data_IF_430318282910
#
_entry.id   IF_430318282910
#
_cell.length_a   1.000
_cell.length_b   1.000
_cell.length_c   1.000
_cell.angle_alpha   90.00
_cell.angle_beta   90.00
_cell.angle_gamma   90.00
#
_symmetry.space_group_name_H-M   'P 1'
#
loop_
_entity.id
_entity.type
_entity.pdbx_description
1 polymer ?
#
# COMPACT_ATOMS: atom_id res chain seq x y z
N UNK A 1 23.83 -9.51 26.53
CA UNK A 1 22.59 -10.09 26.93
C UNK A 1 21.34 -10.72 25.09
N UNK A 2 20.88 -11.66 25.34
CA UNK A 2 20.00 -12.29 24.45
C UNK A 2 19.30 -11.48 24.13
N UNK A 3 18.89 -10.47 23.50
CA UNK A 3 17.18 -9.40 23.26
C UNK A 3 16.95 -10.70 22.01
N UNK A 4 15.10 -11.18 22.44
CA UNK A 4 14.65 -11.91 21.64
C UNK A 4 14.64 -11.12 20.42
N UNK A 5 14.80 -11.82 19.43
CA UNK A 5 14.63 -10.92 17.92
C UNK A 5 13.02 -10.61 17.91
N UNK A 6 11.86 -11.83 18.43
CA UNK A 6 10.61 -10.96 17.79
C UNK A 6 10.27 -9.72 18.98
N UNK A 7 10.67 -9.95 20.19
CA UNK A 7 10.16 -8.88 20.91
C UNK A 7 11.45 -7.21 19.95
N UNK A 8 12.16 -7.35 19.52
CA UNK A 8 13.11 -6.45 18.91
C UNK A 8 12.35 -5.61 17.90
N UNK A 9 11.84 -6.96 17.22
CA UNK A 9 11.19 -6.34 15.88
C UNK A 9 9.66 -5.74 16.11
N UNK A 10 9.25 -6.50 17.52
CA UNK A 10 7.72 -5.90 17.95
C UNK A 10 7.83 -4.65 17.87
N UNK A 11 8.95 -4.07 18.94
CA UNK A 11 9.32 -2.81 19.75
C UNK A 11 9.88 -1.65 18.24
N UNK A 12 10.61 -2.31 17.30
CA UNK A 12 11.23 -1.34 15.99
C UNK A 12 10.12 -0.43 15.53
N UNK A 13 8.59 -1.53 15.12
CA UNK A 13 7.85 -1.49 14.32
C UNK A 13 6.31 -0.60 15.42
N UNK A 14 6.69 -1.19 16.15
CA UNK A 14 5.52 0.04 17.26
C UNK A 14 6.06 1.02 17.44
N UNK A 15 7.05 1.19 17.59
CA UNK A 15 8.05 2.69 18.06
C UNK A 15 7.55 3.77 16.38
N UNK A 16 7.37 2.76 15.28
CA UNK A 16 6.88 3.59 14.20
C UNK A 16 5.45 3.85 14.31
N UNK A 17 5.53 5.37 14.38
CA UNK A 17 4.23 6.57 14.95
C UNK A 17 4.19 6.96 13.36
N UNK A 18 2.62 6.60 12.68
CA UNK A 18 2.07 6.79 11.39
C UNK A 18 0.97 7.74 11.99
N UNK A 19 0.81 8.64 13.05
CA UNK A 19 -0.62 8.75 13.06
C UNK A 19 -0.84 10.24 12.56
N UNK A 20 -0.12 11.15 11.94
CA UNK A 20 0.23 12.20 11.68
C UNK A 20 0.01 11.42 9.82
N UNK A 21 0.65 10.98 9.28
CA UNK A 21 0.41 10.60 7.89
C UNK A 21 -0.86 9.74 8.13
N UNK A 22 -1.66 9.00 8.61
CA UNK A 22 -2.83 8.35 9.18
C UNK A 22 -4.06 9.72 8.81
N UNK A 23 -3.98 10.23 10.02
CA UNK A 23 -4.60 11.87 9.55
C UNK A 23 -4.52 12.33 8.53
N UNK A 24 -3.58 12.65 8.08
CA UNK A 24 -3.59 13.31 6.29
C UNK A 24 -4.29 12.81 5.12
N UNK A 25 -4.05 10.82 4.97
CA UNK A 25 -4.53 10.42 4.77
C UNK A 25 -5.77 9.88 4.85
N UNK A 26 -6.72 10.03 5.90
CA UNK A 26 -7.82 10.29 6.56
C UNK A 26 -8.84 11.50 6.19
N UNK A 27 -8.14 12.55 5.81
CA UNK A 27 -8.45 14.14 5.43
C UNK A 27 -8.43 13.66 4.31
N UNK A 28 -7.88 12.91 3.27
CA UNK A 28 -7.82 13.15 1.37
C UNK A 28 -8.88 12.70 0.77
N UNK A 29 -9.02 11.43 1.85
CA UNK A 29 -10.19 10.06 2.01
C UNK A 29 -11.00 11.03 1.45
N UNK A 30 -11.59 11.83 3.00
CA UNK A 30 -12.74 12.68 3.08
C UNK A 30 -12.73 13.33 1.90
N UNK A 31 -11.86 14.31 1.38
CA UNK A 31 -12.05 15.09 0.21
C UNK A 31 -12.12 14.54 -0.73
N UNK A 32 -11.82 13.55 -1.17
CA UNK A 32 -12.12 12.86 -2.01
C UNK A 32 -13.12 11.94 -2.82
N UNK A 33 -13.96 11.76 -1.43
CA UNK A 33 -15.22 11.54 -0.91
C UNK A 33 -16.38 12.87 -1.43
N UNK A 34 -15.84 14.01 -0.91
CA UNK A 34 -16.77 14.72 -1.24
C UNK A 34 -16.98 15.23 -2.45
N UNK A 35 -15.49 15.13 -3.51
CA UNK A 35 -15.60 15.44 -5.01
C UNK A 35 -16.12 14.17 -5.60
N UNK A 36 -16.82 13.07 -5.33
CA UNK A 36 -17.36 11.85 -5.66
C UNK A 36 -18.88 12.66 -5.58
N UNK A 37 -19.19 12.91 -4.94
CA UNK A 37 -20.43 13.19 -4.40
C UNK A 37 -20.66 14.24 -5.22
N UNK A 38 -19.80 14.85 -5.17
CA UNK A 38 -19.96 16.48 -5.97
C UNK A 38 -20.21 16.34 -7.87
N UNK A 39 -19.48 15.44 -8.43
CA UNK A 39 -19.50 14.66 -9.46
C UNK A 39 -20.87 13.74 -9.57
N UNK A 40 -20.71 12.91 -8.76
CA UNK A 40 -22.76 12.17 -9.06
C UNK A 40 -23.51 13.41 -9.24
N UNK A 41 -23.61 14.54 -8.52
CA UNK A 41 -24.84 15.66 -8.50
C UNK A 41 -24.70 16.27 -9.80
N UNK A 42 -23.02 16.69 -10.35
CA UNK A 42 -22.87 17.00 -11.38
C UNK A 42 -23.18 15.84 -12.93
N UNK A 43 -23.30 15.42 -12.42
CA UNK A 43 -23.53 13.88 -13.82
C UNK A 43 -25.35 13.83 -13.96
N UNK A 44 -25.67 14.13 -12.82
CA UNK A 44 -27.26 14.16 -13.06
C UNK A 44 -28.11 15.80 -13.67
N UNK A 45 -27.07 16.58 -13.38
CA UNK A 45 -27.43 17.85 -13.99
C UNK A 45 -26.88 17.96 -15.43
N UNK A 46 -26.16 17.07 -15.71
CA UNK A 46 -25.63 17.59 -17.08
C UNK A 46 -26.81 16.52 -17.92
N UNK A 47 -27.08 14.73 -17.49
CA UNK A 47 -28.15 14.41 -17.82
C UNK A 47 -29.39 14.90 -17.72
N UNK A 48 -29.82 16.18 -17.14
CA UNK A 48 -31.04 17.26 -16.86
C UNK A 48 -31.36 18.05 -17.93
N UNK A 49 -29.58 18.53 -18.36
CA UNK A 49 -29.71 19.41 -19.60
C UNK A 49 -29.66 18.79 -20.75
N UNK A 50 -29.13 17.59 -21.09
CA UNK A 50 -29.20 16.88 -22.26
C UNK A 50 -30.75 16.72 -22.43
N UNK A 51 -31.62 16.12 -21.80
CA UNK A 51 -32.76 15.79 -21.69
C UNK A 51 -33.50 17.37 -22.16
N UNK A 52 -33.59 18.14 -21.43
CA UNK A 52 -34.06 19.62 -22.26
C UNK A 52 -33.47 20.04 -23.16
N UNK A 53 -32.13 19.87 -23.36
CA UNK A 53 -31.87 20.09 -24.86
C UNK A 53 -32.70 19.04 -26.06
N UNK A 54 -32.86 17.76 -25.83
CA UNK A 54 -33.41 16.64 -26.51
C UNK A 54 -35.09 17.59 -27.12
N UNK A 55 -35.65 17.70 -26.13
CA UNK A 55 -37.10 18.15 -26.05
C UNK A 55 -37.39 19.81 -26.82
N UNK A 56 -36.29 20.51 -26.44
CA UNK A 56 -35.69 21.93 -27.39
C UNK A 56 -36.20 21.74 -28.08
N UNK A 57 -35.05 21.04 -28.73
CA UNK A 57 -35.02 20.49 -29.92
C UNK A 57 -36.37 19.79 -31.05
N UNK A 58 -36.79 19.19 -30.02
CA UNK A 58 -37.97 18.78 -30.62
C UNK A 58 -39.44 19.25 -30.79
N UNK A 59 -39.65 20.52 -30.34
CA UNK A 59 -40.81 21.02 -29.77
C UNK A 59 -40.25 22.81 -30.48
N UNK A 60 -39.46 23.55 -30.85
CA UNK A 60 -38.95 24.85 -30.72
C UNK A 60 -39.93 25.85 -31.66
N UNK A 61 -40.36 24.93 -32.97
CA UNK A 61 -40.94 26.02 -33.54
C UNK A 61 -42.49 25.62 -33.43
N UNK A 62 -42.90 24.89 -32.48
CA UNK A 62 -44.32 24.94 -32.62
C UNK A 62 -44.91 25.33 -31.44
N UNK A 63 -43.90 25.73 -30.17
CA UNK A 63 -44.45 25.84 -28.79
C UNK A 63 -44.13 27.49 -29.11
N UNK A 64 -43.00 27.79 -29.81
CA UNK A 64 -42.96 29.36 -29.86
C UNK A 64 -44.27 29.39 -30.61
N UNK A 65 -44.59 28.99 -31.70
CA UNK A 65 -45.90 29.81 -32.50
C UNK A 65 -47.11 29.88 -31.20
N UNK A 66 -46.95 28.90 -30.75
CA UNK A 66 -48.34 28.46 -29.92
C UNK A 66 -48.44 29.53 -28.76
N UNK A 67 -47.63 29.94 -28.13
CA UNK A 67 -46.86 30.79 -27.45
C UNK A 67 -46.65 32.77 -27.76
N UNK A 68 -46.42 32.38 -28.73
CA UNK A 68 -46.71 33.90 -29.47
C UNK A 68 -48.29 34.81 -29.77
N UNK A 69 -49.12 33.06 -29.97
CA UNK A 69 -51.06 33.48 -29.87
C UNK A 69 -51.67 33.08 -28.66
N UNK A 70 -51.03 33.00 -27.65
CA UNK A 70 -51.29 32.91 -26.77
C UNK A 70 -50.58 33.96 -25.83
N UNK A 71 -49.80 35.56 -26.16
CA UNK A 71 -49.62 36.58 -25.83
C UNK A 71 -48.37 36.23 -24.32
N UNK A 72 -47.57 35.27 -24.24
CA UNK A 72 -47.05 34.99 -23.31
C UNK A 72 -45.38 35.48 -24.28
N UNK A 73 -44.21 35.98 -23.21
CA UNK A 73 -42.95 36.24 -23.62
C UNK A 73 -41.79 35.43 -23.17
N UNK A 74 -41.24 35.05 -24.08
CA UNK A 74 -39.97 34.24 -24.40
C UNK A 74 -39.35 33.24 -23.13
N UNK A 75 -39.06 34.54 -22.21
CA UNK A 75 -38.81 33.90 -20.11
C UNK A 75 -40.42 32.87 -19.99
N UNK A 76 -41.26 33.32 -20.58
CA UNK A 76 -42.08 31.93 -19.87
C UNK A 76 -42.13 30.78 -20.69
N UNK A 77 -41.31 30.32 -21.49
CA UNK A 77 -40.88 29.11 -22.35
C UNK A 77 -39.79 28.31 -22.01
N UNK A 78 -39.19 28.99 -21.00
CA UNK A 78 -38.27 28.01 -19.64
C UNK A 78 -36.37 28.54 -20.79
N UNK A 79 -35.41 27.82 -20.08
CA UNK A 79 -33.86 28.34 -20.44
C UNK A 79 -34.27 28.04 -21.86
N UNK A 80 -32.86 29.10 -22.97
CA UNK A 80 -33.06 28.67 -24.48
C UNK A 80 -31.96 28.15 -24.56
N UNK A 81 -32.22 27.05 -25.94
CA UNK A 81 -31.41 25.97 -26.29
C UNK A 81 -29.48 26.44 -26.09
N UNK A 82 -29.71 27.92 -26.50
CA UNK A 82 -27.67 28.49 -26.49
C UNK A 82 -27.71 28.82 -24.63
N UNK A 83 -28.43 29.12 -23.86
CA UNK A 83 -28.15 28.63 -22.21
C UNK A 83 -28.52 27.31 -21.87
N UNK A 84 -28.79 26.54 -22.35
CA UNK A 84 -28.33 25.10 -21.93
C UNK A 84 -27.23 24.66 -22.40
N UNK A 85 -26.76 25.11 -23.61
CA UNK A 85 -25.47 24.59 -24.15
C UNK A 85 -24.65 25.40 -23.15
N UNK A 86 -24.13 26.58 -22.79
CA UNK A 86 -23.88 27.23 -22.08
C UNK A 86 -23.42 26.63 -20.89
N UNK A 87 -24.42 26.16 -19.93
CA UNK A 87 -24.71 25.38 -18.79
C UNK A 87 -24.06 24.10 -18.93
N UNK A 88 -24.07 23.74 -20.14
CA UNK A 88 -23.61 22.08 -19.84
C UNK A 88 -22.09 22.63 -20.50
N UNK A 89 -21.45 23.10 -21.66
CA UNK A 89 -20.27 24.09 -21.08
C UNK A 89 -19.48 24.20 -19.75
N UNK A 90 -20.13 24.75 -18.91
CA UNK A 90 -19.73 25.11 -17.77
C UNK A 90 -19.50 24.16 -16.71
N UNK A 91 -20.80 23.51 -17.03
CA UNK A 91 -20.91 21.95 -15.80
C UNK A 91 -19.97 21.06 -16.45
N UNK A 92 -19.30 21.03 -17.96
CA UNK A 92 -18.16 19.86 -18.18
C UNK A 92 -17.28 20.23 -17.74
N UNK A 93 -16.94 21.28 -17.63
CA UNK A 93 -15.63 22.53 -17.06
C UNK A 93 -15.58 22.34 -15.75
N UNK A 94 -16.02 22.16 -14.63
CA UNK A 94 -16.62 22.26 -13.47
C UNK A 94 -16.27 20.38 -13.05
N UNK A 95 -16.97 19.68 -13.66
CA UNK A 95 -16.20 18.27 -13.74
C UNK A 95 -14.84 17.80 -14.06
N UNK A 96 -14.31 18.57 -15.21
CA UNK A 96 -12.93 18.49 -15.37
C UNK A 96 -11.76 18.76 -14.44
N UNK A 97 -12.56 20.18 -14.01
CA UNK A 97 -11.61 20.51 -12.64
C UNK A 97 -11.87 19.87 -11.21
N UNK A 98 -13.43 19.53 -11.22
CA UNK A 98 -13.12 18.48 -9.98
C UNK A 98 -12.29 17.15 -10.10
N UNK A 99 -12.43 16.45 -11.10
CA UNK A 99 -11.48 15.46 -11.65
C UNK A 99 -10.18 15.86 -11.86
N UNK A 100 -9.53 16.84 -12.17
CA UNK A 100 -7.96 17.36 -11.53
C UNK A 100 -7.71 17.21 -10.39
N UNK A 101 -8.70 17.77 -9.74
CA UNK A 101 -8.25 17.80 -8.38
C UNK A 101 -8.25 16.64 -7.17
N UNK A 102 -9.21 15.61 -7.40
CA UNK A 102 -9.19 14.04 -7.36
C UNK A 102 -8.05 13.53 -7.87
N UNK A 103 -7.46 13.49 -9.15
CA UNK A 103 -6.55 12.97 -9.22
C UNK A 103 -5.59 13.60 -8.52
N UNK A 104 -4.86 14.87 -8.28
CA UNK A 104 -4.18 15.31 -7.24
C UNK A 104 -3.82 15.01 -5.99
N UNK A 105 -5.15 14.65 -5.44
CA UNK A 105 -5.09 14.07 -3.70
C UNK A 105 -4.92 12.63 -4.27
N UNK A 106 -5.00 11.90 -5.02
CA UNK A 106 -4.74 10.37 -4.77
C UNK A 106 -3.38 10.39 -5.32
N UNK A 107 -2.58 11.24 -6.02
CA UNK A 107 -1.30 11.60 -5.77
C UNK A 107 -0.83 11.73 -4.79
N UNK A 108 -0.91 12.49 -3.98
CA UNK A 108 -1.03 13.17 -2.48
C UNK A 108 -0.93 11.88 -1.59
N UNK A 109 -2.00 11.05 -1.71
CA UNK A 109 -1.96 9.84 -0.83
C UNK A 109 -0.80 9.10 -1.05
N UNK A 110 -0.37 8.87 -2.65
CA UNK A 110 0.22 8.07 -3.01
C UNK A 110 1.41 8.16 -2.39
N UNK A 111 2.05 9.54 -2.48
CA UNK A 111 3.11 10.02 -1.80
C UNK A 111 3.46 10.10 -0.01
N UNK A 112 2.63 9.97 0.53
CA UNK A 112 2.81 9.87 2.00
C UNK A 112 2.85 8.30 2.40
N UNK A 113 2.23 7.54 1.35
CA UNK A 113 2.32 6.28 1.47
C UNK A 113 3.49 6.01 1.62
N UNK A 114 4.15 5.73 -0.11
CA UNK A 114 5.81 5.51 0.12
C UNK A 114 6.34 6.58 0.94
N UNK A 115 6.25 7.25 1.32
CA UNK A 115 7.26 7.69 2.43
C UNK A 115 7.06 7.37 3.41
N UNK A 116 5.63 6.78 4.13
CA UNK A 116 5.51 6.19 5.30
C UNK A 116 6.01 4.43 5.37
N UNK A 117 6.05 3.76 3.96
CA UNK A 117 6.42 2.54 3.42
C UNK A 117 8.00 2.93 3.75
N UNK A 118 9.51 4.11 3.16
CA UNK A 118 10.55 4.19 3.19
C UNK A 118 10.91 3.83 4.79
N UNK A 119 9.92 4.41 5.70
CA UNK A 119 10.16 4.45 7.12
C UNK A 119 9.63 3.36 7.82
N UNK A 120 9.06 2.45 7.00
CA UNK A 120 9.03 1.03 7.88
C UNK A 120 10.30 -0.12 6.74
N UNK A 121 10.58 0.43 5.69
CA UNK A 121 11.54 -0.41 5.26
C UNK A 121 13.08 0.15 5.77
N UNK A 122 13.15 1.74 6.38
CA UNK A 122 14.21 1.53 7.35
C UNK A 122 14.29 0.83 9.11
N UNK A 123 13.27 0.91 9.72
CA UNK A 123 12.81 -0.05 10.89
C UNK A 123 13.25 -1.93 9.92
N UNK A 124 12.70 -2.00 8.95
CA UNK A 124 12.68 -3.39 8.61
C UNK A 124 14.66 -3.67 8.18
N UNK A 125 15.31 -2.75 7.91
CA UNK A 125 16.59 -2.93 7.79
C UNK A 125 17.68 -3.21 9.10
N UNK A 126 17.07 -2.77 10.23
CA UNK A 126 17.87 -2.57 11.59
C UNK A 126 17.08 -4.23 12.15
N UNK A 127 16.12 -4.41 11.65
CA UNK A 127 15.48 -5.46 12.40
C UNK A 127 16.65 -7.00 11.17
N UNK A 128 17.07 -6.69 9.89
CA UNK A 128 17.46 -7.38 8.81
C UNK A 128 18.98 -7.26 9.49
N UNK A 129 19.48 -6.55 9.77
CA UNK A 129 20.72 -6.32 10.40
C UNK A 129 21.03 -7.23 11.75
N UNK A 130 19.96 -7.07 12.25
CA UNK A 130 20.16 -7.74 13.93
C UNK A 130 20.14 -8.96 13.88
N UNK A 131 19.14 -9.56 12.86
CA UNK A 131 19.10 -11.41 12.48
C UNK A 131 20.41 -11.68 11.55
N UNK A 132 20.45 -10.94 10.75
CA UNK A 132 22.03 -11.23 9.95
C UNK A 132 22.88 -11.21 10.94
N UNK A 133 23.35 -10.33 11.94
CA UNK A 133 24.56 -10.96 13.26
C UNK A 133 24.30 -11.88 13.97
N UNK A 134 22.89 -12.17 14.41
CA UNK A 134 22.63 -13.17 14.73
C UNK A 134 23.01 -14.85 14.07
N UNK A 135 22.88 -15.32 13.26
CA UNK A 135 23.33 -15.37 11.55
C UNK A 135 24.86 -15.61 12.06
N UNK A 136 25.70 -14.78 11.82
CA UNK A 136 26.69 -14.24 11.46
C UNK A 136 27.66 -15.49 12.95
N UNK A 137 27.46 -14.91 14.08
CA UNK A 137 27.93 -15.35 15.54
C UNK A 137 27.57 -16.49 15.69
N UNK A 138 26.31 -17.57 14.87
CA UNK A 138 25.93 -18.50 14.67
C UNK A 138 26.99 -19.52 14.01
N UNK A 139 27.41 -18.60 12.50
CA UNK A 139 28.17 -19.55 11.85
C UNK A 139 30.01 -19.50 12.72
N UNK A 140 30.17 -18.80 13.21
CA UNK A 140 31.22 -18.81 13.96
C UNK A 140 31.58 -19.57 15.44
N UNK A 141 30.20 -20.19 16.06
CA UNK A 141 30.54 -20.67 16.94
C UNK A 141 30.43 -22.29 15.81
N UNK A 142 29.83 -22.38 15.06
CA UNK A 142 30.24 -23.88 14.38
C UNK A 142 31.55 -23.94 13.58
N UNK A 143 32.02 -22.78 13.39
CA UNK A 143 33.55 -22.93 12.39
C UNK A 143 34.65 -23.25 13.79
N UNK A 144 34.20 -22.85 14.94
CA UNK A 144 35.02 -22.90 16.10
C UNK A 144 35.49 -24.22 16.68
N UNK A 145 33.82 -25.00 16.64
CA UNK A 145 33.77 -26.15 16.99
C UNK A 145 34.53 -27.00 15.95
N UNK A 146 34.34 -26.95 14.86
CA UNK A 146 34.91 -27.89 13.85
C UNK A 146 36.96 -27.56 14.20
N UNK A 147 37.45 -26.60 14.05
CA UNK A 147 38.71 -26.13 14.65
C UNK A 147 38.95 -26.76 16.02
N UNK A 148 38.53 -26.83 17.01
CA UNK A 148 38.52 -27.74 18.24
C UNK A 148 38.46 -29.37 18.11
N UNK A 149 37.51 -29.39 17.20
CA UNK A 149 37.40 -30.83 16.96
C UNK A 149 38.77 -31.40 16.21
N UNK A 150 38.89 -30.20 14.90
CA UNK A 150 40.09 -30.90 14.12
C UNK A 150 41.44 -30.97 15.39
N UNK A 151 41.62 -30.38 16.31
CA UNK A 151 42.78 -30.20 17.08
C UNK A 151 42.54 -31.19 17.84
N UNK A 152 41.43 -31.39 18.35
CA UNK A 152 41.35 -32.69 19.42
C UNK A 152 41.36 -34.57 18.48
N UNK A 153 41.21 -34.44 16.98
CA UNK A 153 41.45 -35.33 16.13
C UNK A 153 42.45 -35.57 15.88
N UNK A 154 43.53 -34.29 15.80
CA UNK A 154 44.72 -34.54 15.39
C UNK A 154 45.67 -34.88 16.71
N UNK A 155 45.77 -34.16 17.75
CA UNK A 155 45.99 -34.86 19.06
C UNK A 155 46.11 -35.97 19.19
N UNK A 156 45.05 -36.62 19.57
CA UNK A 156 43.98 -37.65 20.10
C UNK A 156 43.81 -38.64 19.52
N UNK A 157 43.83 -38.48 18.03
CA UNK A 157 43.43 -39.93 17.00
C UNK A 157 41.66 -39.86 17.43
N UNK A 158 40.69 -39.31 18.13
CA UNK A 158 39.95 -39.92 18.72
C UNK A 158 38.75 -38.29 18.15
N UNK A 159 37.62 -38.49 17.75
CA UNK A 159 36.63 -38.10 17.05
C UNK A 159 36.26 -37.99 15.93
N UNK A 160 36.99 -38.63 14.66
CA UNK A 160 37.11 -38.73 13.47
C UNK A 160 35.61 -38.70 12.69
N UNK A 161 34.56 -39.12 13.54
CA UNK A 161 33.29 -39.16 12.78
C UNK A 161 32.81 -38.11 12.85
N UNK A 162 32.72 -37.50 14.40
CA UNK A 162 32.19 -35.76 14.61
C UNK A 162 32.91 -35.05 13.90
N UNK A 163 34.38 -35.21 13.42
CA UNK A 163 34.85 -34.02 12.43
C UNK A 163 34.49 -34.02 10.95
N UNK A 164 34.23 -35.56 10.55
CA UNK A 164 33.69 -34.83 9.47
C UNK A 164 32.17 -34.68 9.34
N UNK A 165 31.33 -34.59 10.69
CA UNK A 165 29.85 -34.11 10.80
C UNK A 165 29.65 -32.75 10.27
N UNK A 166 30.57 -32.29 11.43
CA UNK A 166 31.02 -30.54 11.95
C UNK A 166 32.04 -30.12 10.33
N UNK A 167 32.17 -30.99 9.70
CA UNK A 167 33.23 -30.19 8.16
C UNK A 167 32.23 -30.33 7.13
N UNK A 168 31.27 -31.10 7.12
CA UNK A 168 29.94 -30.95 6.20
C UNK A 168 29.32 -29.87 7.02
N UNK A 169 28.56 -29.44 7.92
CA UNK A 169 27.87 -28.38 8.46
C UNK A 169 28.59 -27.50 8.00
N UNK A 170 30.22 -27.14 8.30
CA UNK A 170 31.02 -25.93 8.03
C UNK A 170 30.62 -25.48 6.66
N UNK A 171 30.81 -26.85 5.93
CA UNK A 171 30.71 -26.47 4.16
C UNK A 171 29.45 -26.39 3.48
N UNK A 172 28.14 -26.21 4.77
CA UNK A 172 26.77 -26.56 4.01
C UNK A 172 26.70 -24.95 4.68
N UNK A 173 27.54 -24.13 5.42
CA UNK A 173 27.77 -23.00 5.50
C UNK A 173 28.01 -22.05 4.87
N UNK A 174 29.50 -22.48 3.87
CA UNK A 174 30.07 -21.82 2.48
C UNK A 174 29.82 -21.76 1.78
N UNK A 175 29.03 -22.93 1.22
CA UNK A 175 29.04 -23.27 0.22
C UNK A 175 27.66 -22.78 -0.59
N UNK A 176 27.91 -22.96 -2.26
CA UNK A 176 26.75 -22.73 -3.19
C UNK A 176 25.41 -23.18 -2.74
N UNK A 177 25.23 -24.36 -1.96
CA UNK A 177 23.95 -25.30 -1.57
C UNK A 177 23.67 -24.09 0.18
N UNK A 178 22.78 -23.61 0.45
CA UNK A 178 22.42 -23.04 1.04
C UNK A 178 22.54 -23.79 2.58
N UNK A 179 22.42 -23.25 3.54
CA UNK A 179 22.85 -24.20 5.01
C UNK A 179 21.99 -25.28 5.13
N UNK A 180 20.64 -25.01 4.53
CA UNK A 180 19.82 -26.73 4.06
C UNK A 180 19.01 -26.36 2.79
N UNK A 181 19.76 -26.92 1.79
CA UNK A 181 19.52 -27.49 0.71
C UNK A 181 18.17 -28.35 0.08
N UNK A 182 17.78 -29.07 1.53
CA UNK A 182 16.69 -29.75 0.84
C UNK A 182 15.25 -29.34 1.98
N UNK A 183 15.26 -27.81 2.90
CA UNK A 183 14.44 -27.08 3.62
C UNK A 183 14.29 -25.74 3.16
N UNK A 184 13.91 -25.72 2.01
CA UNK A 184 13.61 -24.46 1.10
C UNK A 184 12.12 -23.73 2.01
N UNK A 185 11.77 -24.44 2.62
CA UNK A 185 10.68 -23.93 3.49
C UNK A 185 10.29 -23.88 4.86
N UNK A 186 11.31 -23.14 5.64
CA UNK A 186 11.57 -23.48 7.03
C UNK A 186 10.00 -22.13 7.57
N UNK A 187 9.53 -22.86 7.81
CA UNK A 187 7.83 -21.75 9.00
C UNK A 187 8.83 -20.98 9.60
N UNK A 188 8.62 -19.54 9.50
CA UNK A 188 8.79 -18.43 10.00
C UNK A 188 8.40 -18.84 11.45
N UNK A 189 9.21 -19.01 12.76
CA UNK A 189 8.65 -18.84 13.89
C UNK A 189 7.51 -18.24 13.78
N UNK A 190 6.48 -18.54 14.79
CA UNK A 190 5.07 -17.80 15.13
C UNK A 190 5.47 -16.11 15.87
N UNK A 191 6.26 -16.29 16.87
CA UNK A 191 6.37 -14.64 17.27
C UNK A 191 7.05 -14.12 16.34
N UNK A 192 8.24 -14.40 15.50
CA UNK A 192 8.38 -13.43 14.35
C UNK A 192 7.06 -12.91 13.58
N UNK A 193 6.28 -13.59 13.10
CA UNK A 193 4.93 -13.64 12.12
C UNK A 193 4.63 -12.66 12.76
N UNK A 194 3.90 -13.44 14.56
CA UNK A 194 3.88 -12.64 15.46
C UNK A 194 3.78 -11.08 15.69
N UNK A 195 5.03 -10.54 15.70
CA UNK A 195 5.84 -9.52 15.55
C UNK A 195 5.46 -8.48 14.53
N UNK A 196 5.45 -9.02 13.27
CA UNK A 196 4.95 -8.34 11.97
C UNK A 196 3.84 -8.15 11.31
N UNK A 197 3.02 -8.70 12.42
CA UNK A 197 1.47 -7.84 12.81
C UNK A 197 1.11 -7.14 13.11
N UNK A 198 1.65 -5.97 13.45
CA UNK A 198 1.69 -4.97 14.41
C UNK A 198 1.37 -4.29 12.81
N UNK A 199 2.60 -4.66 11.99
CA UNK A 199 1.70 -3.84 10.43
C UNK A 199 1.06 -3.05 10.01
N UNK A 200 0.07 -4.31 10.25
CA UNK A 200 -1.05 -4.38 9.73
C UNK A 200 -2.14 -2.90 10.77
N UNK A 201 -1.70 -2.63 11.78
CA UNK A 201 -2.14 -2.19 12.94
C UNK A 201 -2.09 -0.52 12.34
N UNK A 202 -0.71 -0.20 11.93
CA UNK A 202 -0.58 0.92 11.04
C UNK A 202 -1.25 1.91 10.19
N UNK A 203 -2.32 1.24 9.60
CA UNK A 203 -3.59 2.25 9.19
C UNK A 203 -3.22 2.47 8.01
N UNK A 204 -3.98 2.91 7.11
CA UNK A 204 -3.94 3.66 5.61
C UNK A 204 -2.76 4.54 5.12
N UNK A 205 -2.08 4.79 6.04
CA UNK A 205 -0.65 5.23 5.66
C UNK A 205 0.18 4.12 5.26
N UNK A 206 0.28 3.15 5.79
CA UNK A 206 0.98 1.64 5.21
C UNK A 206 -0.12 0.54 5.19
N UNK A 207 -0.78 0.51 3.98
CA UNK A 207 -1.44 -0.62 2.99
C UNK A 207 -0.69 -2.12 3.26
N UNK A 208 -0.38 -2.82 4.20
CA UNK A 208 0.06 -3.65 4.17
C UNK A 208 -1.14 -4.77 4.60
N UNK A 209 -1.25 -6.01 3.76
CA UNK A 209 -1.51 -7.30 4.24
C UNK A 209 -0.84 -8.39 3.87
N UNK A 210 -0.74 -9.23 5.15
CA UNK A 210 -0.20 -10.46 5.13
C UNK A 210 -1.23 -11.26 4.15
N UNK A 211 -0.95 -11.49 3.11
CA UNK A 211 -1.48 -12.98 2.28
C UNK A 211 -1.36 -14.12 2.84
N UNK A 212 -2.52 -14.79 2.86
CA UNK A 212 -2.34 -16.13 3.79
C UNK A 212 -1.82 -17.69 3.44
N UNK A 213 -0.53 -17.06 2.06
CA UNK A 213 0.36 -17.52 1.18
C UNK A 213 1.98 -17.31 1.40
N UNK A 214 1.83 -16.78 2.77
CA UNK A 214 3.66 -17.19 3.33
C UNK A 214 3.55 -18.44 3.94
N UNK A 215 3.27 -19.64 3.13
CA UNK A 215 4.13 -20.85 3.40
C UNK A 215 5.37 -20.56 3.65
N UNK A 216 6.50 -20.20 4.87
CA UNK A 216 7.30 -20.03 5.12
C UNK A 216 7.93 -20.97 4.99
#
# INVERSE_FOLDING_TARGET
>A
MNTDPAATIAKLFDDLSLTKENSQVESLQGEISRIDAALAIADDQIRGVERSLQDAGALAGRHMADALLAHRTPSDLGPSETELRERQTDLQAGVDELNGRRVELVKSIEALQSSAIRSAQAKAEIAASAIYSRVQAAAEVIVGAYASLSVLSEETGVGKAELRKARTATKALIGHDHVLPHRVAVDVPPEIAGALRVLERKGAALPISFRKSVRF
#
